data_IF_089820585398
#
_entry.id   IF_089820585398
#
_cell.length_a   1.000
_cell.length_b   1.000
_cell.length_c   1.000
_cell.angle_alpha   90.00
_cell.angle_beta   90.00
_cell.angle_gamma   90.00
#
_symmetry.space_group_name_H-M   'P 1'
#
loop_
_entity.id
_entity.type
_entity.pdbx_description
1 polymer ?
#
# COMPACT_ATOMS: atom_id res chain seq x y z
N UNK A 1 1.20 48.95 -42.98
CA UNK A 1 0.85 48.91 -41.23
C UNK A 1 -0.23 47.40 -40.99
N UNK A 2 0.28 46.89 -40.16
CA UNK A 2 -0.14 45.61 -39.38
C UNK A 2 -0.37 46.28 -37.82
N UNK A 3 -1.86 46.39 -37.22
CA UNK A 3 -1.61 44.80 -36.54
C UNK A 3 -3.24 44.85 -36.02
N UNK A 4 -3.94 43.41 -36.39
CA UNK A 4 -5.36 43.34 -35.88
C UNK A 4 -5.04 42.87 -34.58
N UNK A 5 -6.19 43.22 -33.80
CA UNK A 5 -6.52 43.18 -32.63
C UNK A 5 -7.36 41.19 -32.58
N UNK A 6 -6.21 40.88 -31.48
CA UNK A 6 -7.57 39.26 -30.75
C UNK A 6 -6.71 39.16 -29.44
N UNK A 7 -7.48 39.58 -28.84
CA UNK A 7 -7.35 39.10 -27.36
C UNK A 7 -8.06 37.70 -27.25
N UNK A 8 -7.32 36.60 -27.48
CA UNK A 8 -7.75 35.31 -27.20
C UNK A 8 -7.57 35.10 -25.85
N UNK A 9 -8.84 34.99 -24.60
CA UNK A 9 -8.80 34.36 -23.55
C UNK A 9 -8.73 32.87 -23.32
N UNK A 10 -7.82 32.09 -22.95
CA UNK A 10 -7.76 30.97 -22.71
C UNK A 10 -8.05 30.38 -21.54
N UNK A 11 -9.04 30.74 -21.08
CA UNK A 11 -9.85 30.08 -19.59
C UNK A 11 -9.57 28.55 -19.94
N UNK A 12 -8.71 28.26 -18.94
CA UNK A 12 -8.34 26.53 -18.84
C UNK A 12 -9.34 26.48 -18.02
N UNK A 13 -9.96 25.28 -18.57
CA UNK A 13 -11.34 24.65 -17.83
C UNK A 13 -10.35 23.51 -17.00
N UNK A 14 -10.49 23.89 -15.54
CA UNK A 14 -9.91 22.56 -15.08
C UNK A 14 -11.01 21.29 -14.82
N UNK A 15 -10.80 20.83 -16.29
CA UNK A 15 -11.67 19.43 -15.82
C UNK A 15 -10.88 18.46 -14.95
N UNK A 16 -11.47 18.51 -14.35
CA UNK A 16 -10.72 17.86 -12.85
C UNK A 16 -10.23 16.49 -12.78
N UNK A 17 -9.70 16.34 -11.94
CA UNK A 17 -9.71 15.10 -11.49
C UNK A 17 -10.49 14.29 -10.77
N UNK A 18 -11.95 14.47 -10.98
CA UNK A 18 -12.93 13.35 -10.09
C UNK A 18 -12.05 12.44 -9.92
N UNK A 19 -11.55 12.31 -8.88
CA UNK A 19 -11.06 10.45 -8.61
C UNK A 19 -12.34 9.96 -7.76
N UNK A 20 -13.30 9.25 -8.77
CA UNK A 20 -14.12 8.38 -8.02
C UNK A 20 -13.45 7.57 -8.66
N UNK A 21 -13.07 6.53 -7.88
CA UNK A 21 -12.22 5.30 -8.09
C UNK A 21 -12.74 4.27 -7.22
N UNK A 22 -13.58 3.19 -7.39
CA UNK A 22 -13.08 2.14 -7.22
C UNK A 22 -12.27 1.69 -7.97
N UNK A 23 -11.29 1.78 -7.15
CA UNK A 23 -9.74 1.79 -8.36
C UNK A 23 -9.69 -0.13 -7.47
N UNK A 24 -10.01 -0.69 -8.72
CA UNK A 24 -9.02 -2.31 -8.60
C UNK A 24 -7.86 -2.29 -8.61
N UNK A 25 -7.61 -2.31 -7.52
CA UNK A 25 -6.05 -2.49 -7.30
C UNK A 25 -5.64 -3.81 -7.77
N UNK A 26 -4.60 -4.36 -8.41
CA UNK A 26 -3.82 -5.79 -9.14
C UNK A 26 -2.77 -6.09 -8.18
N UNK A 27 -1.61 -5.34 -7.35
CA UNK A 27 -0.80 -5.20 -6.31
C UNK A 27 -0.99 -4.57 -4.96
N UNK A 28 0.15 -5.51 -4.45
CA UNK A 28 0.18 -4.97 -2.99
C UNK A 28 1.32 -4.79 -2.75
N UNK A 29 2.20 -4.39 -2.42
CA UNK A 29 3.64 -3.56 -2.24
C UNK A 29 4.12 -3.67 -0.94
N UNK A 30 5.32 -4.20 -0.36
CA UNK A 30 5.84 -3.60 1.43
C UNK A 30 7.23 -3.38 0.56
N UNK A 31 7.80 -1.59 0.80
CA UNK A 31 9.18 -1.31 0.38
C UNK A 31 9.91 -0.68 1.62
N UNK A 32 10.93 -0.71 1.61
CA UNK A 32 11.70 -0.08 2.70
C UNK A 32 11.80 1.61 2.34
N UNK A 33 12.36 2.28 3.09
CA UNK A 33 13.13 3.95 2.87
C UNK A 33 13.64 4.52 1.80
N UNK A 34 14.27 3.56 1.23
CA UNK A 34 14.69 4.34 -0.10
C UNK A 34 13.94 3.65 -1.23
N UNK A 35 12.79 2.70 -1.12
CA UNK A 35 11.89 3.12 -2.36
C UNK A 35 12.43 1.24 -2.86
N UNK A 36 12.81 0.36 -2.11
CA UNK A 36 13.65 -1.26 -2.82
C UNK A 36 12.14 -2.02 -2.55
N UNK A 37 12.20 -3.22 -3.42
CA UNK A 37 10.74 -3.50 -2.95
C UNK A 37 11.25 -4.47 -2.25
N UNK A 38 10.69 -5.20 -1.02
CA UNK A 38 11.12 -6.28 0.03
C UNK A 38 9.78 -7.41 0.20
N UNK A 39 8.76 -6.73 -0.64
CA UNK A 39 8.02 -7.96 -0.87
C UNK A 39 6.44 -7.83 -1.72
N UNK A 40 6.04 -8.59 -2.18
CA UNK A 40 5.02 -8.20 -3.12
C UNK A 40 3.87 -9.67 -3.05
N UNK A 41 2.77 -9.12 -3.28
CA UNK A 41 1.67 -9.82 -3.53
C UNK A 41 1.94 -11.59 -4.10
N UNK A 42 2.82 -11.51 -4.67
CA UNK A 42 3.03 -13.43 -4.61
C UNK A 42 4.24 -13.85 -3.30
N UNK A 43 4.31 -13.06 -2.42
CA UNK A 43 5.20 -13.64 -1.48
C UNK A 43 3.91 -14.12 -0.31
N UNK A 44 2.44 -13.49 -0.33
CA UNK A 44 1.51 -14.08 0.58
C UNK A 44 0.84 -15.31 -0.15
N UNK A 45 0.48 -16.17 1.27
CA UNK A 45 -0.50 -17.13 0.38
C UNK A 45 -1.63 -16.99 0.45
N UNK A 46 -2.33 -15.99 1.80
CA UNK A 46 -3.47 -15.61 2.09
C UNK A 46 -3.20 -14.48 3.20
N UNK A 47 -4.36 -13.38 2.99
CA UNK A 47 -4.42 -12.15 4.04
C UNK A 47 -6.24 -12.45 4.40
N UNK A 48 -6.39 -11.81 5.37
CA UNK A 48 -7.55 -11.77 6.77
C UNK A 48 -7.87 -10.07 7.35
N UNK A 49 -8.52 -9.83 7.38
CA UNK A 49 -8.66 -8.75 8.12
C UNK A 49 -9.42 -8.90 9.74
N UNK A 50 -8.26 -8.25 10.87
CA UNK A 50 -9.11 -8.74 12.10
C UNK A 50 -9.29 -7.50 12.54
N UNK A 51 -10.47 -6.89 13.32
CA UNK A 51 -11.31 -6.36 14.07
C UNK A 51 -10.73 -6.16 15.46
N UNK A 52 -9.93 -4.94 15.49
CA UNK A 52 -9.96 -4.66 17.00
C UNK A 52 -10.44 -3.51 17.62
N UNK A 53 -10.85 -3.41 18.60
CA UNK A 53 -11.70 -2.72 19.28
C UNK A 53 -11.74 -0.99 18.55
N UNK A 54 -10.19 -0.52 18.54
CA UNK A 54 -10.03 0.79 18.02
C UNK A 54 -9.19 0.91 16.80
N UNK A 55 -9.01 -0.28 15.82
CA UNK A 55 -8.30 -0.29 14.84
C UNK A 55 -8.50 -1.76 14.21
N UNK A 56 -7.98 -1.39 13.00
CA UNK A 56 -8.24 -2.58 11.50
C UNK A 56 -6.54 -3.09 11.43
N UNK A 57 -6.46 -4.67 11.74
CA UNK A 57 -5.17 -5.23 11.41
C UNK A 57 -5.56 -5.87 10.43
N UNK A 58 -4.57 -6.35 9.33
CA UNK A 58 -4.42 -7.21 8.39
C UNK A 58 -3.28 -8.20 8.67
N UNK A 59 -4.09 -9.72 8.71
CA UNK A 59 -3.36 -10.78 9.10
C UNK A 59 -2.76 -10.86 7.33
N UNK A 60 -1.77 -11.53 7.79
CA UNK A 60 -1.23 -12.03 6.28
C UNK A 60 -0.01 -13.72 6.92
N UNK A 61 -0.37 -14.39 6.04
CA UNK A 61 0.48 -15.99 5.89
C UNK A 61 1.60 -15.78 4.56
N UNK A 62 2.27 -16.20 4.85
CA UNK A 62 3.45 -16.18 3.20
C UNK A 62 3.61 -17.54 3.06
N UNK A 63 3.90 -17.78 1.30
CA UNK A 63 4.05 -18.96 0.58
C UNK A 63 5.21 -19.29 0.76
N UNK A 64 5.92 -19.00 1.99
CA UNK A 64 7.68 -19.04 2.55
C UNK A 64 7.61 -18.43 3.86
N UNK A 65 7.84 -19.65 4.79
CA UNK A 65 7.69 -19.56 6.33
C UNK A 65 8.70 -18.82 6.78
N UNK A 66 10.10 -18.69 5.72
CA UNK A 66 11.51 -17.97 6.40
C UNK A 66 11.48 -16.42 5.81
N UNK A 67 10.04 -16.33 5.33
CA UNK A 67 9.97 -14.50 4.32
C UNK A 67 9.94 -13.57 5.63
N UNK A 68 9.09 -13.94 6.41
CA UNK A 68 8.92 -13.03 7.23
C UNK A 68 10.29 -12.31 8.54
N UNK A 69 10.86 -13.66 8.79
CA UNK A 69 12.08 -13.46 9.55
C UNK A 69 12.90 -12.54 8.87
N UNK A 70 13.29 -13.27 7.66
CA UNK A 70 14.15 -12.43 6.73
C UNK A 70 14.34 -11.20 6.69
N UNK A 71 13.07 -10.84 6.56
CA UNK A 71 12.12 -9.09 6.22
C UNK A 71 12.56 -8.59 7.80
N UNK A 72 11.97 -8.83 8.41
CA UNK A 72 12.28 -8.51 9.70
C UNK A 72 13.44 -8.33 10.55
N UNK A 73 14.13 -9.36 10.13
CA UNK A 73 15.38 -9.20 10.53
C UNK A 73 16.61 -8.07 10.58
N UNK A 74 16.63 -8.10 8.60
CA UNK A 74 17.09 -7.12 7.93
C UNK A 74 17.20 -5.88 8.19
N UNK A 75 15.28 -5.53 8.40
CA UNK A 75 14.66 -4.05 8.51
C UNK A 75 14.59 -4.27 9.90
N UNK A 76 15.04 -4.63 11.13
CA UNK A 76 14.71 -3.90 12.65
C UNK A 76 15.29 -2.90 12.90
N UNK A 77 13.68 -2.51 13.32
CA UNK A 77 13.50 -0.64 13.56
C UNK A 77 13.83 0.61 12.64
N UNK A 78 13.31 -0.27 11.26
CA UNK A 78 13.23 0.76 10.35
C UNK A 78 11.48 0.46 9.75
N UNK A 79 11.49 1.87 9.24
CA UNK A 79 10.22 2.27 8.77
C UNK A 79 10.28 1.12 7.43
N UNK A 80 8.73 0.18 7.20
CA UNK A 80 8.51 -0.23 5.87
C UNK A 80 7.42 0.62 5.04
N UNK A 81 7.11 0.55 4.29
CA UNK A 81 6.37 1.62 3.35
C UNK A 81 5.03 0.44 2.93
N UNK A 82 3.57 0.55 2.75
CA UNK A 82 2.70 -0.64 1.87
C UNK A 82 2.19 0.33 1.41
N UNK A 83 2.01 -0.14 -0.04
CA UNK A 83 1.32 0.35 -1.08
C UNK A 83 0.24 -0.63 -1.75
N UNK A 84 -0.90 0.01 -2.14
CA UNK A 84 -1.85 -0.63 -3.03
C UNK A 84 -1.62 0.00 -3.83
N UNK A 85 -1.28 -0.86 -5.25
CA UNK A 85 -1.04 -0.10 -6.11
C UNK A 85 0.30 0.73 -6.39
N UNK A 86 0.18 2.05 -6.59
CA UNK A 86 0.81 3.21 -6.12
C UNK A 86 0.60 3.87 -4.92
N UNK A 87 -0.68 3.74 -4.49
CA UNK A 87 -1.03 4.27 -2.99
C UNK A 87 -0.21 3.73 -2.03
N UNK A 88 0.41 4.64 -1.27
CA UNK A 88 0.87 4.12 0.18
C UNK A 88 -0.59 4.52 1.44
N UNK A 89 -0.45 3.35 1.70
CA UNK A 89 -1.61 3.16 2.47
C UNK A 89 -1.41 2.98 4.05
N UNK A 90 0.06 2.44 4.31
CA UNK A 90 0.62 2.73 5.58
C UNK A 90 2.16 2.82 5.79
N UNK A 91 2.92 2.92 6.84
CA UNK A 91 4.48 3.32 6.98
C UNK A 91 4.53 2.58 8.14
N UNK A 92 4.66 1.13 9.19
CA UNK A 92 4.71 1.06 9.99
C UNK A 92 6.39 0.90 10.08
N UNK A 93 6.87 0.67 11.70
CA UNK A 93 7.69 0.45 12.19
C UNK A 93 7.91 -1.13 12.66
N UNK A 94 9.04 -1.86 11.58
CA UNK A 94 9.41 -3.14 12.25
C UNK A 94 10.00 -3.50 13.58
N UNK A 95 9.23 -3.83 14.68
CA UNK A 95 9.59 -3.46 16.11
C UNK A 95 10.66 -4.79 16.76
N UNK A 96 10.16 -5.77 16.15
CA UNK A 96 10.75 -7.74 16.80
C UNK A 96 10.98 -8.37 15.32
N UNK A 97 11.44 -9.36 15.54
CA UNK A 97 11.85 -10.34 14.20
C UNK A 97 10.59 -11.22 14.32
N UNK A 98 10.34 -11.47 13.41
CA UNK A 98 9.11 -12.34 12.95
C UNK A 98 9.50 -13.85 13.22
N UNK A 99 9.36 -15.04 13.43
CA UNK A 99 9.93 -16.60 13.49
C UNK A 99 8.86 -17.44 12.79
N UNK A 100 7.45 -16.85 13.06
CA UNK A 100 5.70 -17.59 12.42
C UNK A 100 5.91 -17.23 11.43
N UNK A 101 5.42 -17.94 10.58
CA UNK A 101 4.61 -17.87 8.68
C UNK A 101 4.08 -16.85 8.13
N UNK A 102 3.37 -16.45 9.57
CA UNK A 102 2.43 -14.96 9.12
C UNK A 102 3.07 -13.49 9.99
N UNK A 103 2.05 -12.81 9.45
CA UNK A 103 2.20 -11.48 10.37
C UNK A 103 1.14 -10.15 10.45
N UNK A 104 1.25 -9.72 11.58
CA UNK A 104 -0.13 -8.46 11.76
C UNK A 104 0.89 -7.28 11.37
N UNK A 105 0.19 -6.40 9.65
CA UNK A 105 0.16 -5.58 9.56
C UNK A 105 -0.45 -4.47 10.36
N UNK A 106 0.05 -3.28 10.65
CA UNK A 106 -0.52 -2.11 11.75
C UNK A 106 -0.29 -1.06 10.35
N UNK A 107 -1.57 -0.13 10.62
CA UNK A 107 -0.84 0.33 9.68
C UNK A 107 -2.09 1.83 10.19
N UNK A 108 -1.85 2.78 9.29
CA UNK A 108 -3.37 3.95 9.46
C UNK A 108 -3.94 4.18 8.32
N UNK A 109 -3.96 3.03 7.47
CA UNK A 109 -5.18 2.94 6.59
C UNK A 109 -6.50 2.78 7.57
N UNK A 110 -7.74 3.14 6.03
CA UNK A 110 -8.64 2.52 6.67
C UNK A 110 -9.30 0.86 6.29
N UNK A 111 -11.01 0.89 7.17
CA UNK A 111 -10.98 0.13 6.94
C UNK A 111 -11.15 -0.73 5.47
N UNK A 112 -11.31 0.10 4.37
CA UNK A 112 -11.84 -0.17 2.95
C UNK A 112 -10.35 -0.27 2.18
N UNK A 113 -9.36 0.25 2.65
CA UNK A 113 -7.88 -0.36 1.97
C UNK A 113 -7.32 -1.39 2.80
N UNK A 114 -8.06 -1.74 4.39
CA UNK A 114 -7.29 -3.01 4.39
C UNK A 114 -8.16 -4.02 3.98
N UNK A 115 -9.73 -3.80 3.61
CA UNK A 115 -10.05 -4.66 2.41
C UNK A 115 -9.71 -4.81 1.17
N UNK A 116 -9.25 -4.06 0.65
CA UNK A 116 -8.92 -4.10 -0.79
C UNK A 116 -6.96 -4.89 -0.80
N UNK A 117 -6.55 -4.70 0.57
CA UNK A 117 -5.31 -4.98 0.42
C UNK A 117 -5.77 -6.62 0.64
N UNK A 118 -6.47 -7.11 1.20
CA UNK A 118 -6.96 -8.65 1.65
C UNK A 118 -7.53 -8.91 -0.36
N UNK A 119 -8.29 -8.31 -0.48
CA UNK A 119 -8.69 -8.64 -1.54
C UNK A 119 -7.63 -9.33 -2.88
N UNK A 120 -6.66 -8.40 -2.93
CA UNK A 120 -5.22 -8.19 -3.57
C UNK A 120 -4.87 -9.59 -3.38
N UNK A 121 -4.39 -10.00 -2.05
CA UNK A 121 -3.63 -10.64 -2.06
C UNK A 121 -4.67 -12.04 -2.35
N UNK A 122 -5.65 -12.27 -2.12
CA UNK A 122 -6.52 -13.55 -2.62
C UNK A 122 -7.07 -14.16 -3.35
N UNK A 123 -6.54 -13.15 -4.45
CA UNK A 123 -7.27 -13.28 -5.84
C UNK A 123 -6.44 -14.35 -6.99
#
# INVERSE_FOLDING_TARGET
MKLIVSTLTALFLLIGCQQNANDQFNDVSMKDQEGNVLLTSSDFEEASIQEGENRVLVNVNFNNSDTPKQMTENHLNEKVHIYLGDEKIASPTIRKVIHDDSMQVAGDYTKEEAQQFVDVINQ
#
